data_IF_591413441339
#
_entry.id   IF_591413441339
#
_cell.length_a   1.000
_cell.length_b   1.000
_cell.length_c   1.000
_cell.angle_alpha   90.00
_cell.angle_beta   90.00
_cell.angle_gamma   90.00
#
_symmetry.space_group_name_H-M   'P 1'
#
loop_
_entity.id
_entity.type
_entity.pdbx_description
1 polymer ?
#
# COMPACT_ATOMS: atom_id res chain seq x y z
N UNK A 1 1.93 -24.88 -17.91
CA UNK A 1 2.77 -23.55 -18.12
C UNK A 1 3.91 -23.97 -16.72
N UNK A 2 5.68 -24.38 -17.11
CA UNK A 2 6.55 -24.52 -15.71
C UNK A 2 6.61 -22.68 -14.80
N UNK A 3 6.54 -22.89 -13.46
CA UNK A 3 7.20 -21.46 -13.13
C UNK A 3 7.85 -20.92 -13.88
N UNK A 4 9.32 -22.12 -13.74
CA UNK A 4 10.64 -21.57 -14.45
C UNK A 4 10.43 -20.67 -15.85
N UNK A 5 9.25 -21.38 -16.57
CA UNK A 5 9.21 -20.86 -18.44
C UNK A 5 8.37 -19.42 -17.74
N UNK A 6 7.35 -19.06 -17.01
CA UNK A 6 6.87 -17.78 -16.92
C UNK A 6 7.83 -16.83 -16.20
N UNK A 7 9.04 -17.00 -15.30
CA UNK A 7 10.07 -15.92 -15.23
C UNK A 7 10.68 -16.07 -15.93
N UNK A 8 11.08 -16.66 -17.01
CA UNK A 8 11.89 -16.45 -18.13
C UNK A 8 10.64 -15.39 -19.50
N UNK A 9 9.73 -16.06 -19.05
CA UNK A 9 9.26 -14.99 -19.76
C UNK A 9 9.08 -13.17 -19.68
N UNK A 10 8.60 -13.55 -18.48
CA UNK A 10 9.00 -11.83 -17.53
C UNK A 10 9.81 -11.43 -17.60
N UNK A 11 11.10 -11.62 -17.59
CA UNK A 11 12.81 -10.93 -17.49
C UNK A 11 12.28 -10.49 -19.14
N UNK A 12 11.94 -10.87 -20.38
CA UNK A 12 12.05 -10.33 -21.61
C UNK A 12 11.40 -9.28 -21.73
N UNK A 13 10.44 -8.82 -20.38
CA UNK A 13 9.64 -7.87 -20.78
C UNK A 13 10.33 -6.43 -19.85
N UNK A 14 9.40 -5.32 -20.72
CA UNK A 14 9.68 -4.12 -20.63
C UNK A 14 10.11 -3.69 -18.60
N UNK A 15 10.47 -3.06 -18.28
CA UNK A 15 10.35 -2.66 -16.99
C UNK A 15 9.17 -2.43 -16.73
N UNK A 16 8.70 -1.64 -16.93
CA UNK A 16 7.40 -1.20 -16.43
C UNK A 16 6.52 -2.49 -16.47
N UNK A 17 6.36 -3.27 -17.16
CA UNK A 17 5.74 -4.82 -17.34
C UNK A 17 5.94 -5.68 -16.45
N UNK A 18 7.38 -5.51 -15.94
CA UNK A 18 7.93 -6.60 -15.22
C UNK A 18 7.51 -5.50 -14.04
N UNK A 19 7.38 -4.46 -13.33
CA UNK A 19 6.64 -3.93 -12.51
C UNK A 19 5.48 -4.24 -12.20
N UNK A 20 4.27 -3.95 -13.42
CA UNK A 20 3.15 -4.45 -13.08
C UNK A 20 2.70 -5.85 -12.85
N UNK A 21 3.65 -6.96 -13.07
CA UNK A 21 3.68 -8.54 -12.68
C UNK A 21 3.94 -8.52 -11.78
N UNK A 22 5.11 -7.87 -10.55
CA UNK A 22 5.19 -7.76 -9.56
C UNK A 22 4.31 -7.19 -8.70
N UNK A 23 3.55 -5.59 -9.22
CA UNK A 23 2.91 -5.64 -7.99
C UNK A 23 1.57 -6.14 -7.98
N UNK A 24 1.37 -6.66 -9.08
CA UNK A 24 0.12 -7.94 -9.17
C UNK A 24 0.49 -9.18 -8.21
N UNK A 25 1.22 -9.47 -8.53
CA UNK A 25 1.08 -11.03 -7.66
C UNK A 25 1.69 -10.65 -6.26
N UNK A 26 1.98 -9.17 -5.66
CA UNK A 26 2.69 -9.13 -4.71
C UNK A 26 1.06 -8.63 -3.81
N UNK A 27 0.27 -8.21 -4.65
CA UNK A 27 -1.48 -7.77 -4.10
C UNK A 27 -1.53 -9.18 -3.70
N UNK A 28 -1.89 -10.10 -5.15
CA UNK A 28 -2.73 -11.64 -4.77
C UNK A 28 -1.68 -12.48 -3.26
N UNK A 29 -0.73 -11.99 -3.11
CA UNK A 29 -0.46 -12.65 -1.70
C UNK A 29 -1.07 -12.08 -0.55
N UNK A 30 -1.30 -11.22 -0.41
CA UNK A 30 -1.37 -10.04 0.78
C UNK A 30 -2.90 -9.20 0.28
N UNK A 31 -3.72 -10.48 -0.19
CA UNK A 31 -4.88 -9.39 -0.38
C UNK A 31 -5.78 -9.04 0.70
N UNK A 32 -6.25 -7.39 1.05
CA UNK A 32 -6.16 -6.69 2.38
C UNK A 32 -7.68 -7.43 2.59
N UNK A 33 -7.67 -8.31 3.75
CA UNK A 33 -9.23 -8.62 4.79
C UNK A 33 -10.03 -6.75 4.04
N UNK A 34 -11.32 -7.70 3.49
CA UNK A 34 -12.22 -6.29 3.36
C UNK A 34 -13.26 -5.93 4.35
N UNK A 35 -13.12 -6.74 5.40
CA UNK A 35 -14.14 -5.86 6.73
C UNK A 35 -12.89 -5.22 7.39
N UNK A 36 -11.65 -5.47 7.33
CA UNK A 36 -10.38 -4.92 7.72
C UNK A 36 -10.23 -3.48 6.98
N UNK A 37 -10.72 -3.47 5.56
CA UNK A 37 -10.30 -2.22 4.90
C UNK A 37 -11.57 -1.22 5.09
N UNK A 38 -12.91 -1.64 5.70
CA UNK A 38 -13.38 -1.06 5.95
C UNK A 38 -13.54 -0.60 6.93
N UNK A 39 -12.69 -0.72 8.40
CA UNK A 39 -12.95 -0.31 9.53
C UNK A 39 -12.10 0.95 9.49
N UNK A 40 -10.55 0.26 8.55
CA UNK A 40 -9.49 1.26 7.90
C UNK A 40 -10.48 2.59 7.09
N UNK A 41 -11.25 2.27 6.71
CA UNK A 41 -11.46 3.62 6.31
C UNK A 41 -12.53 4.23 7.13
N UNK A 42 -12.97 3.95 7.69
CA UNK A 42 -13.59 4.59 8.67
C UNK A 42 -13.17 5.18 9.73
N UNK A 43 -11.87 4.65 10.26
CA UNK A 43 -10.67 5.26 11.59
C UNK A 43 -10.16 6.05 10.49
N UNK A 44 -9.74 6.32 9.57
CA UNK A 44 -8.85 7.41 8.49
C UNK A 44 -9.95 8.98 8.54
N UNK A 45 -11.04 8.60 8.23
CA UNK A 45 -12.07 9.51 8.01
C UNK A 45 -12.18 10.36 9.23
N UNK A 46 -12.67 9.29 10.70
CA UNK A 46 -12.64 9.80 11.69
C UNK A 46 -11.40 10.15 12.16
N UNK A 47 -9.86 10.15 12.38
CA UNK A 47 -9.00 11.07 12.47
C UNK A 47 -9.07 11.98 11.79
N UNK A 48 -8.88 12.32 10.50
CA UNK A 48 -8.87 13.07 9.99
C UNK A 48 -9.69 14.59 10.14
N UNK A 49 -10.74 14.01 10.22
CA UNK A 49 -12.07 14.68 11.41
C UNK A 49 -11.36 15.53 12.50
N UNK A 50 -11.29 14.72 12.99
CA UNK A 50 -9.88 14.77 14.85
C UNK A 50 -9.17 15.92 14.46
N UNK A 51 -8.39 15.55 13.58
CA UNK A 51 -7.55 16.70 13.45
C UNK A 51 -7.62 17.76 12.98
N UNK A 52 -8.58 17.63 11.48
CA UNK A 52 -9.24 19.14 11.30
C UNK A 52 -9.68 20.26 12.28
N UNK A 53 -10.53 19.65 13.23
CA UNK A 53 -11.52 20.40 14.48
C UNK A 53 -10.25 20.17 15.40
N UNK A 54 -9.34 20.19 15.82
CA UNK A 54 -7.74 20.69 16.49
C UNK A 54 -8.44 19.73 17.89
N UNK A 55 -9.17 18.60 17.48
CA UNK A 55 -9.25 17.54 18.97
C UNK A 55 -8.06 16.21 18.88
N UNK A 56 -7.41 16.32 17.86
CA UNK A 56 -6.03 15.31 18.41
C UNK A 56 -4.46 16.37 18.56
N UNK A 57 -3.59 16.07 18.97
CA UNK A 57 -2.73 16.51 18.79
C UNK A 57 -1.39 16.04 17.91
N UNK A 58 -1.08 16.78 17.08
CA UNK A 58 -0.03 16.20 16.03
C UNK A 58 1.42 16.70 16.33
N UNK A 59 1.80 16.17 15.74
CA UNK A 59 3.70 16.51 15.46
C UNK A 59 4.16 16.96 14.42
N UNK A 60 4.48 18.38 14.88
CA UNK A 60 5.06 18.87 13.54
C UNK A 60 6.29 17.71 12.46
N UNK A 61 6.27 18.12 11.05
CA UNK A 61 6.96 16.99 10.52
C UNK A 61 8.50 17.64 10.59
N UNK A 62 8.61 18.53 11.32
CA UNK A 62 10.45 19.21 11.81
C UNK A 62 10.30 18.42 12.59
N UNK A 63 10.02 17.86 13.44
CA UNK A 63 10.37 17.41 14.74
C UNK A 63 10.24 16.07 14.72
N UNK A 64 9.64 15.20 13.16
CA UNK A 64 9.85 13.94 13.01
C UNK A 64 11.56 13.45 11.96
N UNK A 65 11.58 15.03 11.49
CA UNK A 65 13.22 14.16 10.89
C UNK A 65 14.14 14.72 11.16
N UNK A 66 14.16 15.30 12.88
CA UNK A 66 15.25 15.15 13.95
C UNK A 66 15.61 14.24 14.41
N UNK A 67 15.13 12.91 13.94
CA UNK A 67 15.13 11.66 14.89
C UNK A 67 15.47 10.72 14.35
#
# INVERSE_FOLDING_TARGET
MDSKNIIQNALNLSPAERLFIIETLSKSLSEPDKEIEKYWKEEVEKRYEAFLSGKVKSIPYDEILKK
#
